data_IF_633009070790
#
_entry.id   IF_633009070790
#
_cell.length_a   1.000
_cell.length_b   1.000
_cell.length_c   1.000
_cell.angle_alpha   90.00
_cell.angle_beta   90.00
_cell.angle_gamma   90.00
#
_symmetry.space_group_name_H-M   'P 1'
#
loop_
_entity.id
_entity.type
_entity.pdbx_description
1 polymer ?
#
# COMPACT_ATOMS: atom_id res chain seq x y z
N UNK A 1 -18.67 0.67 15.50
CA UNK A 1 -18.56 1.09 13.88
C UNK A 1 -17.45 0.07 13.79
N UNK A 2 -17.71 -1.35 12.97
CA UNK A 2 -16.92 -2.67 12.66
C UNK A 2 -15.91 -2.03 11.86
N UNK A 3 -15.00 -2.81 12.17
CA UNK A 3 -13.46 -3.03 11.33
C UNK A 3 -13.30 -3.22 9.98
N UNK A 4 -14.41 -2.73 8.78
CA UNK A 4 -14.90 -2.93 7.46
C UNK A 4 -15.35 -1.96 6.82
N UNK A 5 -15.64 -0.87 7.28
CA UNK A 5 -16.24 0.04 6.90
C UNK A 5 -15.96 1.98 7.30
N UNK A 6 -14.78 1.83 7.67
CA UNK A 6 -13.92 3.34 7.94
C UNK A 6 -13.19 3.21 6.62
N UNK A 7 -13.90 4.41 5.97
CA UNK A 7 -12.72 5.47 5.28
C UNK A 7 -12.15 6.35 6.05
N UNK A 8 -10.79 5.92 5.81
CA UNK A 8 -9.82 7.01 5.65
C UNK A 8 -9.56 8.38 5.63
N UNK A 9 -10.06 9.29 5.97
CA UNK A 9 -10.58 10.54 5.82
C UNK A 9 -9.80 11.52 6.05
N UNK A 10 -8.17 12.26 6.07
CA UNK A 10 -8.09 13.72 7.04
C UNK A 10 -7.09 13.12 7.23
N UNK A 11 -6.23 14.09 7.64
CA UNK A 11 -4.76 14.00 7.98
C UNK A 11 -4.49 12.74 9.21
N UNK A 12 -3.87 11.79 8.90
CA UNK A 12 -3.13 10.87 10.14
C UNK A 12 -1.56 10.57 10.14
N UNK A 13 -0.85 10.14 11.46
CA UNK A 13 -0.16 9.46 11.18
C UNK A 13 0.04 7.76 10.76
N UNK A 14 0.98 7.32 10.02
CA UNK A 14 0.93 6.15 9.94
C UNK A 14 2.17 5.77 10.07
N UNK A 15 2.02 4.69 11.44
CA UNK A 15 3.76 4.07 11.73
C UNK A 15 3.66 2.74 11.31
N UNK A 16 5.15 2.56 10.74
CA UNK A 16 4.92 1.31 9.88
C UNK A 16 6.48 0.68 10.60
N UNK A 17 6.43 -0.80 10.81
CA UNK A 17 7.72 -1.38 10.87
C UNK A 17 8.26 -2.15 9.57
N UNK A 18 9.82 -1.70 9.96
CA UNK A 18 10.34 -1.82 8.39
C UNK A 18 10.95 -3.53 8.64
N UNK A 19 10.77 -4.37 9.61
CA UNK A 19 11.49 -5.59 9.68
C UNK A 19 10.03 -6.90 9.54
N UNK A 20 8.94 -6.39 9.83
CA UNK A 20 7.71 -6.92 9.96
C UNK A 20 6.48 -5.99 9.65
N UNK A 21 5.46 -7.37 9.12
CA UNK A 21 4.48 -6.37 8.51
C UNK A 21 3.41 -6.34 9.68
N UNK A 22 3.89 -4.68 9.81
CA UNK A 22 2.88 -4.03 11.05
C UNK A 22 3.22 -2.43 10.62
N UNK A 23 1.17 -2.17 10.82
CA UNK A 23 0.97 -1.34 10.20
C UNK A 23 0.07 -0.53 11.48
N UNK A 24 0.17 0.80 11.62
CA UNK A 24 -0.40 1.64 12.89
C UNK A 24 -1.26 2.86 12.06
N UNK A 25 -2.56 3.05 12.24
CA UNK A 25 -3.13 4.64 11.91
C UNK A 25 -3.61 4.84 13.11
N UNK A 26 -3.23 6.59 12.86
CA UNK A 26 -3.54 7.20 14.20
C UNK A 26 -3.62 8.96 14.02
N UNK A 27 -4.94 9.42 14.37
CA UNK A 27 -6.18 8.88 14.98
C UNK A 27 -6.97 7.84 14.22
N UNK A 28 -7.83 7.09 14.66
CA UNK A 28 -8.63 6.21 13.95
C UNK A 28 -10.30 6.36 14.60
N UNK A 29 -11.13 6.84 13.57
CA UNK A 29 -12.73 6.74 14.01
C UNK A 29 -12.94 7.63 15.49
N UNK A 30 -11.79 7.90 16.36
CA UNK A 30 -11.95 8.61 17.53
C UNK A 30 -10.35 9.35 18.09
N UNK A 31 -9.89 10.43 17.94
CA UNK A 31 -8.79 11.12 18.68
C UNK A 31 -8.30 10.28 19.61
N UNK A 32 -8.30 9.36 20.41
CA UNK A 32 -7.36 8.43 20.98
C UNK A 32 -7.71 6.88 20.87
N UNK A 33 -7.82 6.71 19.85
CA UNK A 33 -7.91 5.39 18.78
C UNK A 33 -6.84 5.29 18.04
N UNK A 34 -5.45 4.15 17.29
CA UNK A 34 -5.23 3.79 16.60
C UNK A 34 -5.88 2.73 16.09
N UNK A 35 -5.37 1.55 15.25
CA UNK A 35 -5.35 0.66 14.37
C UNK A 35 -3.85 -0.13 14.94
N UNK A 36 -4.27 -1.20 14.68
CA UNK A 36 -2.71 -2.42 15.00
C UNK A 36 -3.30 -3.37 14.08
N UNK A 37 -2.31 -3.55 12.51
CA UNK A 37 -2.47 -4.09 11.57
C UNK A 37 -0.67 -5.11 11.95
N UNK A 38 -1.67 -6.78 11.36
CA UNK A 38 -0.40 -7.71 11.14
C UNK A 38 -0.93 -8.40 10.19
N UNK A 39 -0.37 -9.48 9.52
CA UNK A 39 -1.23 -10.28 8.71
C UNK A 39 -2.20 -11.12 9.26
N UNK A 40 -1.74 -11.16 10.73
CA UNK A 40 -2.63 -12.52 11.23
C UNK A 40 -3.96 -11.59 12.05
N UNK A 41 -4.28 -10.61 12.40
CA UNK A 41 -4.76 -9.67 13.66
C UNK A 41 -4.66 -7.99 12.85
N UNK A 42 -6.07 -7.83 13.17
CA UNK A 42 -5.90 -6.66 12.92
C UNK A 42 -6.92 -5.76 13.98
N UNK A 43 -6.88 -4.58 14.87
CA UNK A 43 -7.44 -4.73 16.39
C UNK A 43 -7.73 -2.80 15.84
N UNK A 44 -8.42 -2.40 16.81
CA UNK A 44 -8.81 -0.97 17.05
C UNK A 44 -7.93 -1.03 18.53
N UNK A 45 -7.12 -0.19 19.12
CA UNK A 45 -6.63 -0.47 20.54
C UNK A 45 -6.73 1.25 20.62
N UNK A 46 -6.86 1.78 22.08
CA UNK A 46 -6.10 2.90 22.96
C UNK A 46 -4.60 3.26 22.97
N UNK A 47 -4.85 4.33 23.19
CA UNK A 47 -3.57 5.01 23.15
C UNK A 47 -2.15 4.36 24.56
N UNK A 48 -3.41 4.14 25.59
CA UNK A 48 -2.73 3.09 26.80
C UNK A 48 -2.40 0.77 26.30
N UNK A 49 -3.07 0.82 25.12
CA UNK A 49 -2.75 -0.48 24.53
C UNK A 49 -4.02 -1.17 24.85
N UNK A 50 -5.35 -0.39 25.29
CA UNK A 50 -5.96 -0.94 25.25
C UNK A 50 -6.88 -1.76 24.49
N UNK A 51 -7.33 -3.14 23.81
CA UNK A 51 -7.95 -3.37 22.74
C UNK A 51 -10.22 -2.96 23.07
N UNK A 52 -10.35 -2.19 21.95
CA UNK A 52 -11.37 -1.82 21.88
C UNK A 52 -12.46 -3.06 20.59
N UNK A 53 -11.44 -3.60 19.37
CA UNK A 53 -12.19 -4.24 18.99
C UNK A 53 -10.91 -5.04 17.78
N UNK A 54 -11.35 -6.49 17.69
CA UNK A 54 -10.40 -7.34 17.05
C UNK A 54 -10.75 -7.79 16.50
N UNK A 55 -9.65 -8.43 15.29
CA UNK A 55 -10.00 -9.58 14.16
C UNK A 55 -8.59 -10.44 14.17
N UNK A 56 -9.29 -11.98 14.12
CA UNK A 56 -7.90 -12.38 14.03
C UNK A 56 -8.48 -13.15 12.32
N UNK A 57 -7.27 -13.39 11.61
CA UNK A 57 -7.39 -13.82 9.70
C UNK A 57 -8.07 -12.60 9.17
N UNK A 58 -7.56 -11.65 8.89
CA UNK A 58 -8.15 -10.76 8.45
C UNK A 58 -8.26 -11.22 7.24
N UNK A 59 -7.42 -11.47 6.36
CA UNK A 59 -7.74 -11.51 4.74
C UNK A 59 -9.13 -12.85 5.23
N UNK A 60 -9.37 -13.93 5.69
CA UNK A 60 -10.18 -14.66 5.86
C UNK A 60 -11.59 -14.07 5.91
N UNK A 61 -11.60 -13.22 7.18
CA UNK A 61 -12.58 -12.59 7.71
C UNK A 61 -13.87 -11.84 7.03
N UNK A 62 -13.01 -11.24 6.00
CA UNK A 62 -13.81 -10.26 5.31
C UNK A 62 -14.29 -11.11 3.63
N UNK A 63 -16.14 -10.75 4.06
CA UNK A 63 -16.29 -11.12 2.74
C UNK A 63 -16.47 -10.38 1.91
N UNK A 64 -15.74 -10.99 0.17
CA UNK A 64 -15.40 -10.26 -0.95
C UNK A 64 -16.04 -8.71 -1.23
N UNK A 65 -17.19 -8.30 -0.57
CA UNK A 65 -18.09 -7.08 -0.46
C UNK A 65 -17.83 -5.58 0.07
N UNK A 66 -16.63 -6.09 1.00
CA UNK A 66 -15.92 -5.26 2.14
C UNK A 66 -14.85 -4.69 2.09
N UNK A 67 -14.70 -3.25 1.38
CA UNK A 67 -13.49 -2.53 1.74
C UNK A 67 -12.42 -2.37 2.22
N UNK A 68 -11.41 -2.59 2.29
CA UNK A 68 -10.37 -3.00 2.69
C UNK A 68 -9.11 -2.32 2.48
N UNK A 69 -8.60 -1.53 3.82
CA UNK A 69 -7.86 -0.33 3.07
C UNK A 69 -6.42 -1.00 3.91
N UNK A 70 -6.21 -2.23 4.21
CA UNK A 70 -5.22 -2.31 5.06
C UNK A 70 -4.05 -2.88 4.80
N UNK A 71 -3.42 -2.49 3.45
CA UNK A 71 -1.74 -3.37 2.67
C UNK A 71 -1.06 -1.91 2.69
N UNK A 72 -0.43 -1.56 3.31
CA UNK A 72 0.57 -0.31 3.56
C UNK A 72 2.09 -1.09 3.43
N UNK A 73 2.03 -2.23 2.64
CA UNK A 73 3.64 -2.35 2.06
C UNK A 73 3.83 -1.73 0.69
N UNK A 74 2.87 -1.17 -0.13
CA UNK A 74 3.74 0.12 -1.08
C UNK A 74 4.47 1.08 -0.62
N UNK A 75 4.61 1.33 0.88
CA UNK A 75 5.43 2.18 1.75
C UNK A 75 6.19 1.78 1.99
N UNK A 76 6.77 0.55 2.01
CA UNK A 76 7.82 0.01 2.09
C UNK A 76 8.86 -0.52 1.07
N UNK A 77 8.14 -0.66 0.31
CA UNK A 77 8.55 -0.50 -1.44
C UNK A 77 9.59 0.02 -2.00
N UNK A 78 10.22 -0.10 -2.66
CA UNK A 78 10.74 -1.51 -2.67
C UNK A 78 11.87 -2.16 -1.84
N UNK A 79 12.12 -1.95 -0.89
CA UNK A 79 12.94 -2.49 -0.17
C UNK A 79 12.59 -3.90 0.56
N UNK A 80 11.57 -3.90 0.79
CA UNK A 80 10.95 -5.28 1.31
C UNK A 80 11.13 -6.66 0.30
N UNK A 81 11.46 -5.97 -1.34
CA UNK A 81 11.48 -6.98 -1.99
C UNK A 81 13.14 -7.72 -1.74
N UNK A 82 13.87 -7.17 -1.16
CA UNK A 82 15.43 -8.38 -0.83
C UNK A 82 15.29 -9.07 -0.19
N UNK A 83 13.77 -9.14 1.10
CA UNK A 83 14.00 -10.21 2.56
C UNK A 83 13.11 -11.58 1.74
N UNK A 84 13.80 -12.40 2.20
CA UNK A 84 13.49 -13.73 2.41
C UNK A 84 12.10 -14.10 2.04
N UNK A 85 12.04 -15.16 0.84
CA UNK A 85 10.36 -15.41 0.53
C UNK A 85 9.87 -14.62 -0.75
N UNK A 86 10.42 -13.29 -1.35
CA UNK A 86 9.94 -12.73 -2.20
C UNK A 86 10.78 -12.91 -3.49
N UNK A 87 9.90 -13.17 -4.70
CA UNK A 87 10.36 -13.62 -6.12
C UNK A 87 10.73 -12.15 -6.95
N UNK A 88 11.37 -11.65 -7.29
CA UNK A 88 11.56 -10.71 -8.29
C UNK A 88 12.03 -11.06 -9.51
N UNK A 89 11.30 -10.98 -10.51
CA UNK A 89 11.70 -11.20 -12.43
C UNK A 89 11.29 -9.58 -13.06
N UNK A 90 12.67 -9.20 -13.51
CA UNK A 90 12.46 -8.11 -14.68
C UNK A 90 12.23 -8.52 -15.70
N UNK A 91 11.45 -7.33 -16.34
CA UNK A 91 10.56 -7.91 -17.43
C UNK A 91 10.94 -6.93 -18.61
N UNK A 92 10.51 -6.95 -19.80
CA UNK A 92 10.87 -6.25 -20.65
C UNK A 92 10.40 -4.63 -20.68
N UNK A 93 11.39 -3.81 -20.62
CA UNK A 93 10.56 -2.04 -20.11
C UNK A 93 10.09 -1.59 -21.27
N UNK A 94 9.44 -0.56 -21.29
CA UNK A 94 8.24 -0.27 -21.87
C UNK A 94 8.79 1.42 -22.09
N UNK A 95 8.00 1.81 -22.93
CA UNK A 95 7.89 3.45 -23.28
C UNK A 95 6.46 4.05 -22.47
N UNK A 96 6.89 5.00 -21.73
CA UNK A 96 5.87 5.33 -20.92
C UNK A 96 6.12 6.99 -20.43
N UNK A 97 5.28 8.09 -20.95
CA UNK A 97 5.04 9.40 -20.54
C UNK A 97 6.43 9.85 -21.16
N UNK A 98 7.07 9.51 -21.89
CA UNK A 98 8.66 9.91 -23.01
C UNK A 98 9.53 9.23 -21.99
N UNK A 99 9.36 8.30 -21.26
CA UNK A 99 10.38 7.84 -20.49
C UNK A 99 11.07 6.44 -20.72
N UNK A 100 11.85 5.52 -20.66
CA UNK A 100 11.63 4.24 -20.50
C UNK A 100 11.70 3.68 -19.19
N UNK A 101 10.86 3.33 -18.53
CA UNK A 101 10.69 2.65 -17.57
C UNK A 101 10.53 1.05 -17.45
N UNK A 102 11.87 0.64 -16.21
CA UNK A 102 12.03 -0.86 -15.87
C UNK A 102 11.06 -1.14 -15.34
N UNK A 103 10.50 -3.04 -15.43
CA UNK A 103 9.38 -3.35 -15.07
C UNK A 103 10.06 -4.45 -14.15
N UNK A 104 9.42 -4.17 -12.87
CA UNK A 104 9.61 -5.55 -12.35
C UNK A 104 8.36 -6.51 -11.63
N UNK A 105 8.35 -7.74 -12.12
CA UNK A 105 6.82 -8.68 -11.56
C UNK A 105 7.48 -8.54 -10.04
N UNK A 106 7.26 -8.88 -9.19
CA UNK A 106 7.30 -9.43 -7.97
C UNK A 106 6.05 -9.98 -7.54
N UNK A 107 6.76 -11.63 -6.40
CA UNK A 107 5.29 -12.21 -6.12
C UNK A 107 5.99 -12.36 -4.70
N UNK A 108 5.14 -11.74 -3.90
CA UNK A 108 5.18 -12.03 -2.37
C UNK A 108 4.70 -13.57 -1.61
N UNK A 109 5.61 -13.38 -0.97
CA UNK A 109 5.51 -15.03 -0.39
C UNK A 109 4.43 -14.63 0.56
N UNK A 110 3.36 -15.90 0.66
CA UNK A 110 2.26 -16.59 1.68
C UNK A 110 1.83 -15.82 2.84
N UNK A 111 2.86 -15.75 3.66
CA UNK A 111 2.49 -14.66 4.52
C UNK A 111 2.47 -13.74 4.62
N UNK A 112 2.89 -12.75 3.78
CA UNK A 112 2.76 -10.93 3.26
C UNK A 112 1.11 -11.11 2.74
N UNK A 113 0.79 -10.34 4.10
CA UNK A 113 -1.05 -9.77 3.44
C UNK A 113 -1.15 -8.82 2.75
N UNK A 114 -0.97 -9.18 1.10
CA UNK A 114 -0.75 -8.06 -0.30
C UNK A 114 -2.18 -7.71 -0.56
N UNK A 115 -2.38 -6.71 -1.44
CA UNK A 115 -3.47 -7.10 -2.49
C UNK A 115 -3.90 -7.68 -3.50
N UNK A 116 -2.65 -8.14 -3.68
CA UNK A 116 -2.27 -9.43 -4.55
C UNK A 116 -1.48 -10.03 -4.72
N UNK A 117 -0.92 -11.68 -4.57
CA UNK A 117 0.25 -12.22 -4.91
C UNK A 117 0.96 -11.78 -5.75
N UNK A 118 1.08 -11.23 -6.66
CA UNK A 118 1.89 -10.54 -8.07
C UNK A 118 1.48 -9.57 -8.30
N UNK A 119 2.47 -8.74 -8.08
CA UNK A 119 2.62 -7.26 -8.47
C UNK A 119 3.90 -6.47 -9.67
N UNK A 120 3.22 -5.78 -10.16
CA UNK A 120 3.89 -5.38 -11.45
C UNK A 120 4.80 -3.77 -11.12
N UNK A 121 5.78 -3.65 -10.22
CA UNK A 121 6.63 -2.01 -10.41
C UNK A 121 7.36 -1.39 -11.56
N UNK A 122 7.25 -0.23 -11.70
CA UNK A 122 7.90 0.15 -12.86
C UNK A 122 8.70 1.65 -12.22
N UNK A 123 10.11 1.40 -12.59
CA UNK A 123 11.05 2.54 -12.31
C UNK A 123 11.70 2.75 -13.02
N UNK A 124 11.95 4.43 -13.06
CA UNK A 124 12.56 5.31 -13.93
C UNK A 124 14.42 5.09 -14.08
N UNK A 125 14.80 5.42 -15.10
CA UNK A 125 16.37 5.40 -15.25
C UNK A 125 17.04 5.80 -13.79
N UNK A 126 16.53 6.61 -12.75
CA UNK A 126 16.79 7.04 -11.73
C UNK A 126 16.27 6.10 -10.37
N UNK A 127 15.97 4.68 -11.27
CA UNK A 127 15.73 4.13 -10.31
C UNK A 127 14.54 4.55 -8.62
N UNK A 128 13.25 5.08 -9.24
CA UNK A 128 12.51 6.20 -8.59
C UNK A 128 11.27 5.00 -9.36
N UNK A 129 10.34 4.89 -8.20
CA UNK A 129 9.01 4.19 -8.54
C UNK A 129 8.48 4.69 -9.30
N UNK A 130 7.77 4.55 -10.83
CA UNK A 130 6.83 5.75 -11.33
C UNK A 130 5.48 5.44 -11.69
N UNK A 131 5.23 3.59 -11.26
CA UNK A 131 4.09 3.26 -11.40
C UNK A 131 3.96 1.86 -10.48
N UNK A 132 2.61 1.39 -9.57
CA UNK A 132 3.01 0.04 -9.53
C UNK A 132 1.42 -0.64 -9.84
N UNK A 133 1.28 -1.43 -10.45
CA UNK A 133 0.16 -1.78 -10.76
C UNK A 133 -0.05 -3.51 -10.12
N UNK A 134 -1.23 -3.28 -9.58
CA UNK A 134 -2.15 -4.13 -8.54
C UNK A 134 -3.32 -4.86 -9.30
N UNK A 135 -3.85 -6.00 -8.59
CA UNK A 135 -5.39 -6.53 -8.48
C UNK A 135 -5.55 -6.56 -6.68
N UNK A 136 -6.49 -5.39 -6.73
CA UNK A 136 -6.87 -5.70 -5.22
C UNK A 136 -7.99 -6.58 -4.82
N UNK A 137 -7.70 -7.96 -4.53
CA UNK A 137 -8.90 -8.71 -5.03
C UNK A 137 -9.50 -8.97 -3.96
N UNK A 138 -8.97 -8.38 -2.39
CA UNK A 138 -10.24 -8.44 -1.43
C UNK A 138 -11.16 -7.72 -1.11
N UNK A 139 -11.47 -6.30 -2.36
CA UNK A 139 -12.12 -5.29 -2.41
C UNK A 139 -13.04 -5.65 -3.51
N UNK A 140 -12.33 -6.55 -4.45
CA UNK A 140 -13.15 -6.89 -6.26
C UNK A 140 -13.25 -5.61 -6.72
N UNK A 141 -12.21 -4.42 -6.53
CA UNK A 141 -12.01 -3.10 -7.80
C UNK A 141 -11.75 -3.55 -8.74
N UNK A 142 -11.41 -4.34 -9.03
CA UNK A 142 -10.55 -4.49 -10.84
C UNK A 142 -9.15 -4.26 -10.67
N UNK A 143 -8.56 -3.71 -11.52
CA UNK A 143 -7.38 -3.77 -11.96
C UNK A 143 -6.79 -2.36 -11.31
N UNK A 144 -5.84 -2.10 -11.07
CA UNK A 144 -5.55 -0.60 -10.63
C UNK A 144 -4.08 -0.26 -11.22
N UNK A 145 -3.50 1.02 -11.41
CA UNK A 145 -2.59 1.32 -11.08
C UNK A 145 -2.44 2.46 -10.43
N UNK A 146 -1.26 2.61 -9.50
CA UNK A 146 -0.76 3.40 -8.46
C UNK A 146 0.51 4.41 -9.04
N UNK A 147 0.30 5.51 -9.33
CA UNK A 147 1.08 6.38 -9.07
C UNK A 147 1.92 7.84 -8.11
N UNK A 148 2.93 7.16 -8.29
CA UNK A 148 3.74 8.00 -6.98
C UNK A 148 4.22 9.09 -7.45
N UNK A 149 4.78 10.25 -6.74
CA UNK A 149 5.04 11.35 -7.30
C UNK A 149 5.62 12.04 -5.73
N UNK A 150 6.03 13.93 -6.56
CA UNK A 150 6.47 14.19 -5.87
C UNK A 150 7.20 14.37 -4.61
N UNK A 151 8.47 13.26 -5.51
CA UNK A 151 9.32 12.72 -4.22
C UNK A 151 10.08 14.07 -3.61
N UNK A 152 10.36 13.48 -2.11
CA UNK A 152 11.25 14.23 -1.42
C UNK A 152 12.20 13.67 -0.52
N UNK A 153 13.28 14.17 0.17
CA UNK A 153 13.80 13.47 0.78
C UNK A 153 13.64 13.86 2.67
N UNK A 154 13.45 12.42 3.19
CA UNK A 154 13.37 12.94 4.90
C UNK A 154 14.30 11.70 5.04
N UNK A 155 15.25 12.46 6.16
CA UNK A 155 16.46 11.92 7.08
C UNK A 155 17.43 10.73 6.11
N UNK A 156 17.69 11.45 4.90
CA UNK A 156 18.17 10.96 3.81
C UNK A 156 17.58 9.69 3.02
N UNK A 157 16.61 9.81 3.13
CA UNK A 157 15.58 8.80 2.49
C UNK A 157 14.65 9.34 1.75
N UNK A 158 14.48 8.98 0.14
CA UNK A 158 13.32 9.52 -0.90
C UNK A 158 12.39 9.18 -0.59
N UNK A 159 10.87 9.49 -0.44
CA UNK A 159 10.26 8.77 -0.41
C UNK A 159 8.92 9.79 -1.48
N UNK A 160 7.84 9.06 -2.12
CA UNK A 160 6.87 10.02 -2.87
C UNK A 160 5.49 10.86 -1.96
N UNK A 161 5.62 11.86 -1.61
CA UNK A 161 5.25 12.89 -1.20
C UNK A 161 3.23 12.92 -1.71
N UNK A 162 3.13 12.21 -3.03
CA UNK A 162 2.29 12.16 -3.91
C UNK A 162 2.25 10.90 -4.29
N UNK A 163 0.47 10.47 -3.38
CA UNK A 163 -0.01 8.92 -4.56
C UNK A 163 -1.39 9.05 -5.28
N UNK A 164 -1.66 8.56 -6.36
CA UNK A 164 -2.79 8.94 -6.90
C UNK A 164 -2.81 7.29 -7.57
N UNK A 165 -4.30 6.72 -7.41
CA UNK A 165 -4.87 5.13 -7.85
C UNK A 165 -5.76 5.37 -9.01
N UNK A 166 -5.46 4.89 -10.01
CA UNK A 166 -6.24 5.36 -11.05
C UNK A 166 -6.94 4.16 -11.79
N UNK A 167 -8.17 2.99 -11.99
CA UNK A 167 -8.07 2.43 -12.25
C UNK A 167 -7.29 1.88 -13.97
N UNK A 168 -7.24 0.58 -14.21
CA UNK A 168 -6.28 0.50 -15.10
C UNK A 168 -7.35 -0.57 -16.22
N UNK A 169 -7.44 -0.99 -17.78
CA UNK A 169 -8.21 -1.27 -18.36
C UNK A 169 -7.00 -2.36 -18.83
N UNK A 170 -7.87 -2.79 -20.04
CA UNK A 170 -7.02 -3.95 -21.10
C UNK A 170 -6.13 -3.40 -21.57
N UNK A 171 -4.98 -4.21 -21.77
CA UNK A 171 -3.67 -3.86 -22.68
C UNK A 171 -2.88 -2.88 -21.89
N UNK A 172 -3.01 -2.82 -20.54
CA UNK A 172 -2.40 -2.12 -19.34
C UNK A 172 -2.73 -0.01 -19.50
N UNK A 173 -4.12 -0.09 -19.99
CA UNK A 173 -4.71 1.24 -20.25
C UNK A 173 -4.67 1.96 -18.58
N UNK A 174 -4.80 2.91 -18.71
CA UNK A 174 -4.77 3.82 -17.61
C UNK A 174 -6.00 4.97 -17.73
N UNK A 175 -7.16 4.76 -17.01
CA UNK A 175 -8.27 5.64 -16.65
C UNK A 175 -7.76 6.93 -15.61
N UNK A 176 -7.27 8.10 -16.71
CA UNK A 176 -6.71 9.41 -15.69
C UNK A 176 -7.52 10.27 -15.17
N UNK A 177 -8.74 9.44 -15.58
CA UNK A 177 -10.09 10.68 -15.20
C UNK A 177 -10.42 10.68 -13.84
N UNK A 178 -10.26 9.90 -13.32
CA UNK A 178 -11.05 9.35 -11.67
C UNK A 178 -9.19 8.88 -10.82
N UNK A 179 -9.55 9.54 -9.63
CA UNK A 179 -8.81 9.21 -9.16
C UNK A 179 -9.64 8.21 -8.03
N UNK A 180 -9.07 7.02 -7.71
CA UNK A 180 -10.26 5.94 -6.79
C UNK A 180 -9.42 5.84 -5.18
N UNK A 181 -8.16 6.05 -5.04
CA UNK A 181 -7.35 6.47 -4.02
C UNK A 181 -6.42 7.63 -4.10
N UNK A 182 -6.64 8.23 -3.22
CA UNK A 182 -5.53 9.64 -3.23
C UNK A 182 -4.85 9.67 -1.99
N UNK A 183 -3.52 9.57 -1.86
CA UNK A 183 -2.87 9.69 -0.61
C UNK A 183 -1.66 11.07 -0.83
N UNK A 184 -1.60 11.53 0.26
CA UNK A 184 -0.56 12.75 0.37
C UNK A 184 -0.01 12.67 1.61
N UNK A 185 1.23 12.83 1.57
CA UNK A 185 2.03 12.58 2.42
C UNK A 185 2.55 14.15 2.89
N UNK A 186 2.52 14.82 3.94
CA UNK A 186 2.96 15.94 4.31
C UNK A 186 4.98 15.53 5.19
N UNK A 187 4.84 14.58 6.04
CA UNK A 187 5.96 13.99 6.58
C UNK A 187 6.60 13.03 6.64
N UNK A 188 8.18 12.60 6.82
CA UNK A 188 8.58 11.40 6.92
C UNK A 188 9.00 11.59 8.42
N UNK A 189 9.43 10.44 9.20
CA UNK A 189 10.48 10.75 10.44
C UNK A 189 11.17 9.03 10.34
N UNK A 190 11.98 8.39 10.23
CA UNK A 190 12.94 7.06 10.57
C UNK A 190 13.42 7.32 11.93
N UNK A 191 12.98 6.14 13.04
CA UNK A 191 13.01 6.09 14.22
C UNK A 191 14.00 4.40 14.34
#
# INVERSE_FOLDING_TARGET
>A
MTLGSSRFCGPMAVRLDLHQQHASHYPFAASHLRTSFTAQRVAVETATGEVTDVRADPRASFPSDVRAPWDDTYLTSPFTFASPGFEAVELSPVMEEGETWRRLKVTFPDHIATHSPEQIFYFDSNGLLRRHDYTPEVINAGPVAHYPSEYKEFDGITIPTRRRVHRRGEGGTVSRDVELVTIDVESGLFV
#
